data_IF_588131583456
#
_entry.id   IF_588131583456
#
_cell.length_a   1.000
_cell.length_b   1.000
_cell.length_c   1.000
_cell.angle_alpha   90.00
_cell.angle_beta   90.00
_cell.angle_gamma   90.00
#
_symmetry.space_group_name_H-M   'P 1'
#
loop_
_entity.id
_entity.type
_entity.pdbx_description
1 polymer ?
#
# COMPACT_ATOMS: atom_id res chain seq x y z
N UNK A 1 31.53 -8.92 56.35
CA UNK A 1 31.58 -8.13 57.18
C UNK A 1 30.20 -6.94 55.19
N UNK A 2 29.18 -7.18 55.29
CA UNK A 2 28.49 -6.59 54.66
C UNK A 2 28.26 -4.88 55.06
N UNK A 3 28.50 -4.33 53.72
CA UNK A 3 27.72 -3.08 53.72
C UNK A 3 27.21 -2.42 52.53
N UNK A 4 25.58 -1.93 52.71
CA UNK A 4 24.86 -2.14 51.36
C UNK A 4 25.44 -0.29 50.70
N UNK A 5 24.96 -0.06 49.77
CA UNK A 5 24.31 1.63 49.60
C UNK A 5 25.21 2.33 49.56
N UNK A 6 24.61 3.30 48.04
CA UNK A 6 24.45 4.51 47.85
C UNK A 6 24.28 4.39 46.52
N UNK A 7 23.42 4.60 45.38
CA UNK A 7 22.19 5.47 45.30
C UNK A 7 22.71 6.84 44.82
N UNK A 8 21.88 7.39 43.94
CA UNK A 8 22.03 8.77 43.16
C UNK A 8 22.45 8.29 42.14
N UNK A 9 21.63 7.89 40.88
CA UNK A 9 21.41 8.39 39.51
C UNK A 9 20.12 9.18 39.53
N UNK A 10 20.17 11.00 39.59
CA UNK A 10 19.21 11.68 39.43
C UNK A 10 19.07 11.74 38.09
N UNK A 11 17.67 11.19 37.93
CA UNK A 11 16.83 11.10 36.49
C UNK A 11 15.54 12.12 36.61
N UNK A 12 15.43 12.98 37.02
CA UNK A 12 14.22 14.05 36.71
C UNK A 12 13.73 13.82 34.79
N UNK A 13 12.45 12.69 35.21
CA UNK A 13 11.37 11.48 34.20
C UNK A 13 9.86 12.68 34.96
N UNK A 14 9.93 14.08 34.36
CA UNK A 14 9.07 14.50 33.63
C UNK A 14 8.08 13.39 32.83
N UNK A 15 7.42 13.16 32.83
CA UNK A 15 5.86 14.38 32.48
C UNK A 15 4.64 13.58 33.16
N UNK A 16 3.95 14.50 33.61
CA UNK A 16 2.66 14.17 34.07
C UNK A 16 1.59 13.79 32.87
N UNK A 17 1.28 12.45 32.90
CA UNK A 17 0.28 12.50 31.37
C UNK A 17 -0.70 13.51 31.78
N UNK A 18 -0.70 14.38 31.05
CA UNK A 18 -2.08 15.54 31.44
C UNK A 18 -3.21 14.15 30.30
N UNK A 19 -3.87 13.43 31.15
CA UNK A 19 -5.39 12.72 30.58
C UNK A 19 -5.55 13.63 30.69
N UNK A 20 -6.33 14.66 29.30
CA UNK A 20 -7.16 15.35 29.10
C UNK A 20 -8.02 14.01 28.55
N UNK A 21 -8.83 13.67 28.99
CA UNK A 21 -10.26 13.42 28.43
C UNK A 21 -9.94 13.46 27.09
N UNK A 22 -9.48 12.97 25.80
CA UNK A 22 -9.71 12.78 24.54
C UNK A 22 -11.13 12.14 24.06
N UNK A 23 -11.86 13.25 24.46
CA UNK A 23 -13.38 12.77 23.72
C UNK A 23 -13.16 11.86 22.52
N UNK A 24 -13.38 10.76 22.52
CA UNK A 24 -12.76 10.19 21.37
C UNK A 24 -14.65 9.82 21.28
N UNK A 25 -14.71 10.81 19.87
CA UNK A 25 -15.69 11.13 19.03
C UNK A 25 -15.87 9.85 18.33
N UNK A 26 -16.54 8.88 18.73
CA UNK A 26 -16.38 7.93 17.92
C UNK A 26 -17.52 8.31 16.63
N UNK A 27 -17.15 8.44 15.60
CA UNK A 27 -17.67 9.25 14.19
C UNK A 27 -18.36 8.07 13.64
N UNK A 28 -19.50 8.41 13.46
CA UNK A 28 -20.28 7.64 12.78
C UNK A 28 -20.04 7.19 11.34
N UNK A 29 -19.77 5.72 11.09
CA UNK A 29 -19.63 5.18 9.78
C UNK A 29 -20.76 5.06 9.05
N UNK A 30 -21.90 5.42 8.86
CA UNK A 30 -23.39 5.49 8.24
C UNK A 30 -23.30 7.31 8.14
N UNK A 31 -23.00 8.08 8.70
CA UNK A 31 -22.65 9.71 8.20
C UNK A 31 -22.59 9.85 6.78
N UNK A 32 -23.35 10.14 5.87
CA UNK A 32 -23.02 10.65 4.78
C UNK A 32 -23.46 12.22 4.36
N UNK A 33 -23.47 13.06 5.47
CA UNK A 33 -23.89 14.24 5.08
C UNK A 33 -22.75 15.25 5.31
N UNK A 34 -22.01 15.64 3.98
CA UNK A 34 -21.15 16.24 3.20
C UNK A 34 -20.54 17.18 4.45
N UNK A 35 -21.68 18.16 4.91
CA UNK A 35 -21.27 19.17 5.93
C UNK A 35 -21.18 18.91 7.19
N UNK A 36 -21.33 17.84 7.81
CA UNK A 36 -20.82 16.68 9.28
C UNK A 36 -19.56 16.40 8.43
N UNK A 37 -19.41 15.86 7.96
CA UNK A 37 -17.68 15.21 7.43
C UNK A 37 -16.71 16.42 7.15
N UNK A 38 -17.50 17.89 6.44
CA UNK A 38 -16.29 18.52 6.56
C UNK A 38 -16.35 18.99 7.67
N UNK A 39 -17.28 19.39 8.81
CA UNK A 39 -17.26 19.55 10.10
C UNK A 39 -16.10 18.79 10.77
N UNK A 40 -16.23 17.50 10.64
CA UNK A 40 -15.05 16.74 11.63
C UNK A 40 -13.84 17.12 11.04
N UNK A 41 -13.34 17.27 9.41
CA UNK A 41 -12.17 17.66 8.96
C UNK A 41 -11.41 18.91 9.52
N UNK A 42 -12.48 19.70 9.04
CA UNK A 42 -12.15 21.17 9.54
C UNK A 42 -11.48 21.11 11.56
N UNK A 43 -12.43 20.37 12.20
CA UNK A 43 -11.50 19.92 13.67
C UNK A 43 -10.35 19.55 13.81
N UNK A 44 -10.00 18.06 13.00
CA UNK A 44 -9.26 17.25 12.41
C UNK A 44 -9.28 16.61 11.12
N UNK A 45 -7.96 17.04 10.44
CA UNK A 45 -7.49 16.55 9.09
C UNK A 45 -7.32 15.20 9.34
N UNK A 46 -6.78 14.38 10.38
CA UNK A 46 -6.45 13.10 10.65
C UNK A 46 -7.25 12.32 10.24
N UNK A 47 -8.76 12.60 10.25
CA UNK A 47 -10.16 11.63 10.26
C UNK A 47 -10.40 11.12 9.27
N UNK A 48 -9.85 11.89 8.29
CA UNK A 48 -9.57 11.17 6.84
C UNK A 48 -9.60 9.94 6.94
N UNK A 49 -8.42 9.12 7.50
CA UNK A 49 -7.52 8.12 7.59
C UNK A 49 -8.96 7.07 8.12
N UNK A 50 -10.40 8.04 8.38
CA UNK A 50 -11.14 6.78 9.43
C UNK A 50 -12.20 6.77 8.51
N UNK A 51 -12.17 7.47 7.62
CA UNK A 51 -13.26 7.54 6.72
C UNK A 51 -13.72 6.31 5.80
N UNK A 52 -14.93 5.73 5.65
CA UNK A 52 -15.44 4.87 4.42
C UNK A 52 -14.93 5.18 3.39
N UNK A 53 -15.44 4.06 2.59
CA UNK A 53 -14.98 4.33 1.22
C UNK A 53 -16.06 5.57 0.60
N UNK A 54 -17.42 5.12 1.19
CA UNK A 54 -18.50 5.45 0.81
C UNK A 54 -18.42 7.08 0.95
N UNK A 55 -18.12 7.37 2.61
CA UNK A 55 -17.88 8.70 2.85
C UNK A 55 -16.88 9.80 1.81
N UNK A 56 -15.69 9.00 1.39
CA UNK A 56 -14.91 10.11 0.54
C UNK A 56 -15.21 10.05 -0.82
N UNK A 57 -16.27 9.15 -1.68
CA UNK A 57 -16.73 9.50 -2.16
C UNK A 57 -17.94 10.55 -2.74
N UNK A 58 -18.21 10.52 -1.65
CA UNK A 58 -19.45 11.91 -0.89
C UNK A 58 -19.20 12.98 -1.05
N UNK A 59 -17.50 12.92 -0.34
CA UNK A 59 -17.24 14.08 -0.67
C UNK A 59 -16.05 14.82 -1.67
N UNK A 60 -15.87 13.55 -2.62
CA UNK A 60 -15.23 13.74 -3.84
C UNK A 60 -16.57 14.53 -4.72
N UNK A 61 -17.04 13.79 -4.88
CA UNK A 61 -18.10 14.47 -5.93
C UNK A 61 -19.12 15.47 -5.55
N UNK A 62 -18.78 16.14 -4.39
CA UNK A 62 -19.41 17.16 -4.08
C UNK A 62 -19.06 18.71 -4.49
N UNK A 63 -20.55 19.21 -4.88
CA UNK A 63 -19.99 20.52 -5.34
C UNK A 63 -19.67 21.91 -4.39
N UNK A 64 -18.30 22.11 -4.69
CA UNK A 64 -17.79 23.51 -4.18
C UNK A 64 -19.32 24.85 -3.76
N UNK A 65 -19.71 24.74 -4.88
CA UNK A 65 -20.96 25.83 -4.75
C UNK A 65 -22.13 25.40 -3.81
N UNK A 66 -22.28 24.04 -3.50
CA UNK A 66 -23.46 23.62 -2.84
C UNK A 66 -22.87 24.04 -1.49
N UNK A 67 -22.13 24.69 -1.19
CA UNK A 67 -21.16 25.00 0.68
C UNK A 67 -21.07 26.42 0.87
N UNK A 68 -22.22 26.42 2.00
CA UNK A 68 -21.88 28.27 2.08
C UNK A 68 -20.68 28.59 2.59
N UNK A 69 -19.88 29.54 1.98
CA UNK A 69 -18.51 30.35 2.04
C UNK A 69 -18.35 30.49 3.11
N UNK A 70 -19.58 31.46 3.86
CA UNK A 70 -19.24 31.68 5.20
C UNK A 70 -19.23 30.74 6.24
N UNK A 71 -19.51 29.36 6.20
CA UNK A 71 -19.38 28.24 6.96
C UNK A 71 -17.82 27.39 6.80
N UNK A 72 -17.63 27.47 5.47
CA UNK A 72 -15.86 26.39 4.98
C UNK A 72 -15.74 27.18 4.11
N UNK A 73 -13.87 27.68 4.32
CA UNK A 73 -13.24 28.19 3.10
C UNK A 73 -13.44 27.90 2.02
N UNK A 74 -13.47 28.41 0.82
CA UNK A 74 -13.35 27.48 -0.45
C UNK A 74 -12.28 26.30 -0.78
N UNK A 75 -10.82 27.30 -0.56
CA UNK A 75 -10.28 26.43 -0.38
C UNK A 75 -9.75 25.30 0.14
N UNK A 76 -10.13 25.20 1.25
CA UNK A 76 -10.73 24.15 2.12
C UNK A 76 -11.35 22.87 1.50
N UNK A 77 -12.41 23.55 1.13
CA UNK A 77 -13.48 22.44 0.62
C UNK A 77 -13.06 22.23 -0.78
N UNK A 78 -12.32 22.58 -1.55
CA UNK A 78 -11.24 22.00 -2.62
C UNK A 78 -10.02 20.92 -2.33
N UNK A 79 -9.67 21.47 -1.65
CA UNK A 79 -8.72 20.74 -1.17
C UNK A 79 -9.19 18.91 -0.30
N UNK A 80 -10.02 19.38 0.53
CA UNK A 80 -10.78 18.27 1.08
C UNK A 80 -11.51 17.18 -0.50
N UNK A 81 -12.33 18.12 -1.27
CA UNK A 81 -12.60 17.18 -2.61
C UNK A 81 -11.27 16.33 -3.37
N UNK A 82 -10.12 17.52 -3.66
CA UNK A 82 -9.05 16.94 -4.45
C UNK A 82 -8.35 15.84 -3.47
N UNK A 83 -8.19 15.68 -2.34
CA UNK A 83 -7.66 14.77 -1.42
C UNK A 83 -8.46 13.38 -1.33
N UNK A 84 -9.68 13.54 -1.08
CA UNK A 84 -10.79 12.49 -0.90
C UNK A 84 -10.56 11.64 -2.60
N UNK A 85 -10.73 12.77 -3.42
CA UNK A 85 -10.57 11.78 -4.79
C UNK A 85 -9.21 11.08 -5.31
N UNK A 86 -7.92 12.14 -5.22
CA UNK A 86 -6.76 11.10 -5.09
C UNK A 86 -6.97 9.61 -4.12
N UNK A 87 -7.14 9.52 -2.84
CA UNK A 87 -7.06 8.67 -1.91
C UNK A 87 -8.05 7.63 -2.70
N UNK A 88 -8.85 7.50 -3.44
CA UNK A 88 -9.66 6.91 -3.86
C UNK A 88 -9.30 6.03 -5.01
N UNK A 89 -8.91 6.72 -6.18
CA UNK A 89 -7.84 6.48 -7.23
C UNK A 89 -6.74 5.52 -6.55
N UNK A 90 -5.93 5.91 -5.72
CA UNK A 90 -4.41 5.05 -5.17
C UNK A 90 -5.02 3.61 -4.01
N UNK A 91 -6.13 3.95 -3.63
CA UNK A 91 -6.87 3.03 -3.43
C UNK A 91 -7.21 1.53 -4.24
N UNK A 92 -8.14 2.27 -5.01
CA UNK A 92 -8.34 1.10 -6.40
C UNK A 92 -7.20 0.67 -7.13
N UNK A 93 -5.80 1.64 -7.22
CA UNK A 93 -4.74 1.09 -7.24
C UNK A 93 -3.84 -0.03 -6.78
N UNK A 94 -3.81 0.22 -5.50
CA UNK A 94 -3.59 -0.44 -4.71
C UNK A 94 -4.56 -2.27 -4.98
N UNK A 95 -5.80 -1.99 -5.25
CA UNK A 95 -6.45 -3.43 -4.88
C UNK A 95 -6.37 -4.04 -6.12
N UNK A 96 -6.04 -3.43 -7.54
CA UNK A 96 -5.72 -3.43 -8.82
C UNK A 96 -4.56 -4.24 -8.80
N UNK A 97 -3.18 -4.00 -7.68
CA UNK A 97 -1.93 -4.38 -8.04
C UNK A 97 -2.20 -5.97 -6.94
N UNK A 98 -2.50 -5.54 -5.53
CA UNK A 98 -2.76 -6.79 -4.91
C UNK A 98 -3.36 -8.33 -5.41
N UNK A 99 -4.69 -7.68 -6.59
CA UNK A 99 -4.98 -9.03 -7.27
C UNK A 99 -4.47 -9.58 -8.46
N UNK A 100 -3.48 -8.42 -9.06
CA UNK A 100 -2.54 -9.35 -9.65
C UNK A 100 -1.43 -10.07 -9.44
N UNK A 101 -0.79 -9.98 -7.95
CA UNK A 101 0.16 -10.69 -7.32
C UNK A 101 -0.58 -11.49 -6.69
N UNK A 102 -2.00 -11.76 -6.62
CA UNK A 102 -2.63 -13.14 -6.26
C UNK A 102 -2.69 -14.12 -7.36
N UNK A 103 -2.93 -13.09 -8.70
CA UNK A 103 -3.35 -14.01 -9.75
C UNK A 103 -2.30 -15.02 -10.20
N UNK A 104 -1.06 -14.41 -9.97
CA UNK A 104 0.40 -14.90 -10.26
C UNK A 104 0.87 -15.99 -9.22
N UNK A 105 -0.04 -15.84 -7.55
CA UNK A 105 1.24 -16.96 -6.65
C UNK A 105 0.06 -17.34 -7.15
N UNK A 106 -1.33 -17.70 -7.43
CA UNK A 106 -2.19 -19.19 -7.84
C UNK A 106 -1.61 -19.96 -8.53
N UNK A 107 -1.08 -19.18 -10.33
CA UNK A 107 -0.74 -19.33 -11.08
C UNK A 107 0.19 -20.76 -11.21
N UNK A 108 1.27 -20.07 -9.91
CA UNK A 108 2.54 -21.09 -9.47
C UNK A 108 2.51 -22.62 -8.98
N UNK A 109 0.56 -22.44 -8.43
CA UNK A 109 0.73 -23.49 -7.18
C UNK A 109 0.06 -24.74 -7.71
N UNK A 110 -0.36 -24.39 -9.37
CA UNK A 110 -1.09 -25.18 -10.01
C UNK A 110 -0.44 -26.37 -10.72
N UNK A 111 1.11 -26.05 -10.91
CA UNK A 111 2.30 -27.02 -11.44
C UNK A 111 2.47 -27.86 -10.62
N UNK A 112 2.19 -28.07 -9.34
CA UNK A 112 2.76 -28.85 -8.27
C UNK A 112 1.93 -30.42 -7.94
N UNK A 113 0.94 -30.44 -8.69
CA UNK A 113 -0.15 -31.76 -8.47
C UNK A 113 -0.47 -32.52 -9.25
N UNK A 114 0.31 -32.87 -10.52
CA UNK A 114 0.02 -33.99 -11.49
C UNK A 114 1.17 -35.40 -11.72
N UNK A 115 1.64 -35.29 -10.19
CA UNK A 115 2.11 -36.22 -9.95
C UNK A 115 2.56 -37.54 -8.97
N UNK A 116 1.03 -38.03 -8.76
CA UNK A 116 0.53 -39.04 -8.06
C UNK A 116 0.13 -40.36 -8.62
N UNK A 117 1.00 -41.19 -8.72
CA UNK A 117 1.07 -43.11 -9.01
C UNK A 117 1.83 -43.74 -9.98
N UNK A 118 3.12 -44.23 -9.77
CA UNK A 118 3.42 -45.26 -10.28
C UNK A 118 4.31 -46.00 -8.94
N UNK A 119 4.17 -47.10 -8.75
CA UNK A 119 4.90 -47.68 -7.53
C UNK A 119 6.63 -48.09 -7.58
N UNK A 120 7.48 -48.36 -6.87
CA UNK A 120 8.50 -48.86 -7.06
C UNK A 120 8.57 -50.67 -7.92
N UNK A 121 9.57 -50.54 -8.74
CA UNK A 121 10.56 -51.69 -9.27
C UNK A 121 11.87 -51.45 -8.51
N UNK A 122 12.10 -52.08 -7.64
CA UNK A 122 13.71 -52.85 -7.74
C UNK A 122 14.11 -53.47 -8.29
N UNK A 123 15.38 -53.03 -9.43
CA UNK A 123 16.17 -54.15 -10.01
C UNK A 123 17.50 -53.67 -10.13
N UNK A 124 18.25 -53.67 -9.34
CA UNK A 124 20.13 -54.39 -9.80
C UNK A 124 20.59 -53.40 -10.85
N UNK A 125 22.08 -53.06 -9.91
CA UNK A 125 23.57 -53.55 -10.85
C UNK A 125 23.90 -53.27 -12.02
N UNK A 126 24.45 -52.38 -12.08
CA UNK A 126 25.61 -52.75 -14.03
C UNK A 126 26.58 -51.32 -13.63
N UNK A 127 27.46 -51.58 -13.18
CA UNK A 127 28.77 -51.00 -13.40
C UNK A 127 28.52 -50.86 -14.97
N UNK A 128 29.35 -49.35 -15.49
CA UNK A 128 30.99 -49.11 -16.22
C UNK A 128 30.60 -47.89 -16.68
N UNK A 129 32.08 -47.52 -16.65
CA UNK A 129 32.67 -45.61 -17.02
C UNK A 129 32.03 -45.82 -18.73
N UNK A 130 31.98 -43.93 -18.03
CA UNK A 130 32.88 -43.82 -19.80
C UNK A 130 32.81 -42.09 -19.86
N UNK A 131 34.10 -42.01 -19.36
CA UNK A 131 34.42 -39.93 -19.72
C UNK A 131 34.37 -39.88 -21.04
N UNK A 132 33.29 -38.69 -21.33
CA UNK A 132 34.15 -37.89 -22.62
C UNK A 132 33.27 -36.39 -22.32
N UNK A 133 35.00 -35.45 -21.82
CA UNK A 133 34.71 -34.43 -22.38
C UNK A 133 34.26 -33.84 -23.57
N UNK A 134 33.67 -33.20 -24.02
CA UNK A 134 33.60 -32.15 -25.12
C UNK A 134 33.59 -30.46 -24.94
N UNK A 135 34.02 -29.50 -25.52
CA UNK A 135 33.76 -28.13 -25.01
C UNK A 135 33.20 -27.58 -26.46
N UNK A 136 32.83 -25.99 -25.88
CA UNK A 136 32.22 -25.44 -26.89
C UNK A 136 31.14 -24.06 -26.15
N UNK A 137 31.63 -23.12 -26.02
CA UNK A 137 31.85 -21.73 -26.71
C UNK A 137 30.28 -21.07 -27.02
N UNK A 138 30.21 -20.27 -27.33
CA UNK A 138 30.28 -19.04 -27.35
C UNK A 138 28.83 -17.84 -27.83
N UNK A 139 28.86 -16.61 -26.74
CA UNK A 139 27.78 -15.85 -26.81
C UNK A 139 27.70 -15.08 -28.13
N UNK A 140 26.42 -14.92 -27.72
CA UNK A 140 26.00 -13.85 -28.58
C UNK A 140 24.67 -12.97 -28.90
N UNK A 141 25.04 -11.54 -28.15
CA UNK A 141 24.22 -10.11 -27.59
C UNK A 141 23.58 -9.82 -29.24
N UNK A 142 22.45 -9.38 -28.65
CA UNK A 142 21.54 -8.55 -29.83
C UNK A 142 20.74 -7.08 -29.12
N UNK A 143 21.23 -6.39 -28.76
CA UNK A 143 20.66 -5.01 -28.18
C UNK A 143 20.05 -4.44 -29.72
N UNK A 144 19.01 -3.76 -29.20
CA UNK A 144 18.51 -2.74 -30.75
C UNK A 144 17.75 -1.89 -29.78
N UNK A 145 18.18 -0.61 -29.98
CA UNK A 145 18.04 0.60 -29.54
C UNK A 145 17.14 1.03 -30.71
N UNK A 146 16.12 1.91 -30.43
CA UNK A 146 15.03 2.85 -31.66
C UNK A 146 15.33 3.56 -31.75
N UNK A 147 14.80 3.73 -32.91
CA UNK A 147 15.04 5.05 -34.11
C UNK A 147 14.32 6.42 -33.29
N UNK A 148 15.11 7.44 -33.23
CA UNK A 148 14.55 8.86 -32.47
C UNK A 148 14.27 9.65 -33.98
N UNK A 149 12.94 10.20 -34.57
CA UNK A 149 12.55 10.81 -35.34
C UNK A 149 11.88 12.23 -34.76
N UNK A 150 13.08 13.12 -35.19
CA UNK A 150 12.62 14.70 -34.75
C UNK A 150 11.87 15.54 -35.23
N UNK A 151 11.40 16.68 -35.35
CA UNK A 151 9.98 17.54 -35.78
C UNK A 151 11.08 18.19 -36.95
N UNK A 152 10.32 18.19 -37.93
CA UNK A 152 10.57 19.23 -38.93
C UNK A 152 9.74 20.68 -38.81
N UNK A 153 10.47 21.75 -38.38
CA UNK A 153 9.86 23.61 -38.18
C UNK A 153 9.69 24.01 -39.86
N UNK A 154 9.37 24.93 -39.97
CA UNK A 154 8.75 26.29 -40.84
C UNK A 154 8.19 26.27 -42.17
N UNK A 155 7.24 26.02 -42.14
CA UNK A 155 6.67 27.71 -42.77
C UNK A 155 5.09 28.25 -42.34
#
# INVERSE_FOLDING_TARGET
MNIEGSSYFDGQGCDVVDSSEESCYTFSNECLDPLTLLSHLEMDTGKLALFTEEQLEVLADMSIESVDPERFSRTFVETVIDTCGRLLVEKREAQEAIELIKAFSQSSQNEADDSSLGPDTQSEEGTSHTKHSREGSSDGDGEWLPHVQHPQSLQ
#
